data_IF_748153263419
#
_entry.id   IF_748153263419
#
_cell.length_a   1.000
_cell.length_b   1.000
_cell.length_c   1.000
_cell.angle_alpha   90.00
_cell.angle_beta   90.00
_cell.angle_gamma   90.00
#
_symmetry.space_group_name_H-M   'P 1'
#
loop_
_entity.id
_entity.type
_entity.pdbx_description
1 polymer ?
#
# COMPACT_ATOMS: atom_id res chain seq x y z
N UNK A 1 -5.77 -1.35 16.12
CA UNK A 1 -6.15 -2.46 15.56
C UNK A 1 -6.47 -2.31 14.58
N UNK A 2 -6.17 -3.27 13.34
CA UNK A 2 -6.61 -2.88 11.83
C UNK A 2 -8.23 -3.67 11.88
N UNK A 3 -9.39 -2.79 11.23
CA UNK A 3 -10.34 -3.37 11.07
C UNK A 3 -10.93 -3.77 9.93
N UNK A 4 -11.17 -5.17 10.29
CA UNK A 4 -10.97 -6.19 8.99
C UNK A 4 -12.45 -6.18 8.57
N UNK A 5 -12.99 -5.37 7.44
CA UNK A 5 -14.47 -5.30 7.13
C UNK A 5 -14.66 -6.57 6.26
N UNK A 6 -14.07 -6.76 5.36
CA UNK A 6 -14.37 -7.57 4.42
C UNK A 6 -13.81 -9.25 4.64
N UNK A 7 -14.50 -10.20 4.24
CA UNK A 7 -14.23 -11.46 4.12
C UNK A 7 -13.82 -12.34 2.49
N UNK A 8 -12.95 -12.88 2.41
CA UNK A 8 -12.98 -13.55 1.16
C UNK A 8 -12.65 -15.04 1.94
N UNK A 9 -13.39 -16.36 1.09
CA UNK A 9 -13.19 -17.77 1.68
C UNK A 9 -12.07 -18.32 0.05
N UNK A 10 -11.59 -19.19 0.30
CA UNK A 10 -11.12 -20.35 -0.71
C UNK A 10 -10.78 -21.56 0.05
N UNK A 11 -11.21 -22.82 -0.41
CA UNK A 11 -10.79 -23.76 0.01
C UNK A 11 -9.63 -24.73 -0.21
N UNK A 12 -8.91 -25.25 0.72
CA UNK A 12 -7.15 -25.96 0.73
C UNK A 12 -7.86 -27.56 1.05
N UNK A 13 -6.97 -28.47 0.08
CA UNK A 13 -6.89 -29.43 0.73
C UNK A 13 -6.64 -29.90 2.22
N UNK A 14 -7.05 -31.31 2.70
CA UNK A 14 -6.77 -31.37 3.77
C UNK A 14 -5.28 -31.24 4.16
N UNK A 15 -4.64 -32.11 3.67
CA UNK A 15 -3.07 -31.74 3.70
C UNK A 15 -2.40 -30.20 4.09
N UNK A 16 -2.89 -29.66 3.21
CA UNK A 16 -2.91 -27.83 3.12
C UNK A 16 -3.14 -27.42 4.63
N UNK A 17 -4.44 -27.95 4.42
CA UNK A 17 -4.55 -27.09 5.77
C UNK A 17 -4.25 -27.57 7.22
N UNK A 18 -3.74 -29.02 7.36
CA UNK A 18 -3.01 -29.60 8.77
C UNK A 18 -1.84 -29.22 8.63
N UNK A 19 -1.02 -28.78 7.67
CA UNK A 19 0.32 -27.91 7.40
C UNK A 19 0.38 -26.68 8.03
N UNK A 20 -0.99 -25.82 7.33
CA UNK A 20 -0.61 -24.60 7.82
C UNK A 20 -1.54 -24.59 9.55
N UNK A 21 -2.15 -25.86 9.71
CA UNK A 21 -2.50 -25.91 11.57
C UNK A 21 -1.31 -26.03 12.33
N UNK A 22 -0.28 -26.91 11.91
CA UNK A 22 0.70 -27.07 12.66
C UNK A 22 1.85 -25.63 12.64
N UNK A 23 1.85 -24.90 11.53
CA UNK A 23 2.70 -24.03 11.71
C UNK A 23 2.23 -22.78 12.25
N UNK A 24 0.79 -22.96 12.42
CA UNK A 24 0.22 -21.93 13.16
C UNK A 24 0.26 -22.24 14.87
N UNK A 25 -0.05 -23.38 15.41
CA UNK A 25 0.83 -23.76 16.45
C UNK A 25 2.22 -23.42 16.59
N UNK A 26 3.03 -23.89 16.06
CA UNK A 26 4.58 -23.39 16.13
C UNK A 26 4.78 -21.78 16.32
N UNK A 27 4.14 -20.84 15.67
CA UNK A 27 4.36 -19.78 15.44
C UNK A 27 3.63 -19.08 16.92
N UNK A 28 2.71 -19.88 17.18
CA UNK A 28 1.79 -19.18 18.29
C UNK A 28 0.91 -18.18 17.73
N UNK A 29 0.85 -18.29 16.75
CA UNK A 29 -0.37 -17.33 16.11
C UNK A 29 -2.03 -17.74 15.46
N UNK A 30 -2.76 -16.73 15.24
CA UNK A 30 -4.15 -17.82 14.97
C UNK A 30 -3.91 -17.61 13.44
N UNK A 31 -4.18 -18.86 12.47
CA UNK A 31 -4.16 -18.58 11.30
C UNK A 31 -4.79 -18.03 10.43
N UNK A 32 -5.85 -17.42 11.10
CA UNK A 32 -6.07 -16.21 10.37
C UNK A 32 -5.31 -14.49 10.14
N UNK A 33 -4.30 -14.85 10.92
CA UNK A 33 -2.97 -13.75 11.17
C UNK A 33 -2.22 -14.22 10.00
N UNK A 34 -1.64 -15.02 10.07
CA UNK A 34 -0.36 -16.21 9.08
C UNK A 34 -1.22 -15.75 7.30
N UNK A 35 -2.54 -16.28 7.23
CA UNK A 35 -2.63 -15.83 5.78
C UNK A 35 -3.37 -14.48 5.51
N UNK A 36 -3.58 -13.37 6.23
CA UNK A 36 -3.57 -12.13 5.78
C UNK A 36 -1.95 -11.77 5.93
N UNK A 37 -0.78 -12.12 6.45
CA UNK A 37 0.33 -11.62 6.54
C UNK A 37 0.94 -12.25 5.06
N UNK A 38 0.52 -13.50 4.63
CA UNK A 38 1.08 -14.13 3.44
C UNK A 38 0.71 -13.47 2.39
N UNK A 39 -0.74 -13.02 2.28
CA UNK A 39 -1.17 -12.14 1.26
C UNK A 39 -0.85 -10.96 1.31
N UNK A 40 -0.17 -10.10 2.29
CA UNK A 40 -0.16 -9.01 2.39
C UNK A 40 1.76 -8.92 1.59
N UNK A 41 2.33 -9.77 1.75
CA UNK A 41 3.76 -9.93 1.33
C UNK A 41 3.55 -10.49 0.26
N UNK A 42 3.39 -11.36 0.15
CA UNK A 42 3.07 -12.09 -1.49
C UNK A 42 2.50 -11.17 -2.32
N UNK A 43 1.27 -10.47 -2.30
CA UNK A 43 0.59 -9.52 -3.58
C UNK A 43 0.55 -8.20 -3.07
N UNK A 44 0.16 -7.52 -1.49
CA UNK A 44 0.11 -6.07 -1.68
C UNK A 44 1.13 -5.45 -1.45
N UNK A 45 1.82 -5.82 -0.94
CA UNK A 45 3.78 -4.95 -1.61
C UNK A 45 4.07 -4.75 -2.84
N UNK A 46 3.76 -5.63 -3.66
CA UNK A 46 3.94 -5.23 -4.91
C UNK A 46 3.22 -4.36 -5.57
N UNK A 47 2.31 -4.56 -5.34
CA UNK A 47 0.40 -3.90 -5.51
C UNK A 47 0.95 -2.44 -5.25
N UNK A 48 1.07 -2.34 -4.02
CA UNK A 48 1.41 -0.21 -3.47
C UNK A 48 2.60 -0.24 -3.94
N UNK A 49 3.61 -0.72 -4.19
CA UNK A 49 4.89 -0.06 -4.75
C UNK A 49 4.71 0.27 -6.43
N UNK A 50 4.00 -0.74 -7.06
CA UNK A 50 3.66 -0.53 -8.27
C UNK A 50 2.55 0.79 -8.46
N UNK A 51 1.46 1.11 -7.55
CA UNK A 51 0.97 2.34 -7.58
C UNK A 51 1.86 3.55 -7.12
N UNK A 52 2.20 3.14 -6.14
CA UNK A 52 3.44 4.40 -5.56
C UNK A 52 4.03 4.63 -7.32
N UNK A 53 4.95 3.90 -8.20
CA UNK A 53 5.34 4.14 -8.98
C UNK A 53 4.67 4.71 -10.29
N UNK A 54 3.72 4.51 -10.43
CA UNK A 54 2.59 5.23 -11.36
C UNK A 54 2.31 6.77 -11.21
N UNK A 55 1.95 6.66 -9.77
CA UNK A 55 2.04 7.81 -8.79
C UNK A 55 2.67 9.62 -9.41
N UNK A 56 4.32 8.57 -8.80
CA UNK A 56 5.34 9.40 -9.48
C UNK A 56 5.71 9.76 -10.96
N UNK A 57 5.21 8.76 -11.35
CA UNK A 57 5.59 8.74 -13.36
C UNK A 57 4.13 10.23 -13.45
N UNK A 58 3.10 9.99 -12.93
CA UNK A 58 1.87 10.59 -13.13
C UNK A 58 2.47 12.02 -13.03
N UNK A 59 3.36 12.10 -11.79
CA UNK A 59 3.36 13.65 -11.05
C UNK A 59 4.79 14.19 -12.08
N UNK A 60 5.72 13.14 -12.55
CA UNK A 60 6.71 14.11 -13.32
C UNK A 60 6.08 14.18 -14.94
N UNK A 61 5.14 13.26 -15.13
CA UNK A 61 4.47 13.66 -16.53
C UNK A 61 3.48 15.07 -16.41
N UNK A 62 3.46 15.82 -15.21
CA UNK A 62 2.33 17.03 -14.77
C UNK A 62 4.12 17.64 -15.57
N UNK A 63 4.25 18.30 -16.91
CA UNK A 63 5.36 19.42 -16.68
C UNK A 63 4.93 20.47 -15.91
N UNK A 64 4.86 20.85 -14.53
CA UNK A 64 4.52 21.22 -13.99
C UNK A 64 5.84 22.33 -13.84
N UNK A 65 5.63 23.75 -14.13
CA UNK A 65 6.46 24.75 -14.47
C UNK A 65 7.55 25.14 -12.83
N UNK A 66 8.37 24.11 -13.38
CA UNK A 66 9.56 24.48 -12.13
C UNK A 66 10.29 25.27 -12.61
N UNK A 67 9.91 26.76 -11.39
CA UNK A 67 11.14 27.94 -11.53
C UNK A 67 11.90 27.82 -10.33
N UNK A 68 12.87 28.67 -9.88
CA UNK A 68 13.74 28.91 -9.02
C UNK A 68 13.04 29.21 -8.45
N UNK A 69 13.10 28.70 -6.75
CA UNK A 69 12.25 29.08 -5.43
C UNK A 69 12.10 29.97 -4.92
N UNK A 70 12.98 31.50 -5.62
CA UNK A 70 12.45 32.70 -5.44
C UNK A 70 11.76 33.28 -6.68
N UNK A 71 11.72 32.96 -7.34
CA UNK A 71 10.64 33.04 -8.54
C UNK A 71 9.05 32.76 -7.99
N UNK A 72 9.35 31.27 -7.80
CA UNK A 72 7.77 30.38 -6.62
C UNK A 72 7.54 31.23 -6.13
N UNK A 73 8.36 31.82 -4.79
CA UNK A 73 7.79 32.71 -3.64
C UNK A 73 7.22 34.15 -3.79
N UNK A 74 7.66 34.34 -5.02
CA UNK A 74 7.64 36.02 -5.58
C UNK A 74 5.94 35.85 -6.23
N UNK A 75 6.02 34.97 -6.76
CA UNK A 75 4.22 34.47 -7.57
C UNK A 75 3.22 33.76 -6.83
N UNK A 76 3.28 33.11 -5.67
CA UNK A 76 3.02 33.01 -4.72
C UNK A 76 2.68 34.00 -3.96
N UNK A 77 2.79 35.05 -3.35
CA UNK A 77 3.29 36.38 -2.53
C UNK A 77 1.98 37.53 -3.11
N UNK A 78 2.62 37.65 -4.55
CA UNK A 78 1.95 38.07 -6.02
C UNK A 78 0.19 37.97 -5.70
N UNK A 79 0.01 36.67 -5.85
CA UNK A 79 -1.58 35.38 -6.50
C UNK A 79 -2.20 35.70 -4.82
N UNK A 80 -1.46 36.03 -3.56
CA UNK A 80 -1.83 36.23 -2.42
C UNK A 80 -2.69 37.59 -1.87
N UNK A 81 -2.07 38.38 -2.68
CA UNK A 81 -2.05 39.92 -2.14
C UNK A 81 -3.37 40.18 -3.76
N UNK A 82 -3.81 39.65 -4.15
CA UNK A 82 -5.14 40.04 -5.42
C UNK A 82 -6.62 39.75 -4.81
N UNK A 83 -6.81 39.41 -3.36
CA UNK A 83 -8.29 39.18 -3.16
C UNK A 83 -8.72 40.74 -2.39
#
# INVERSE_FOLDING_TARGET
MANYTERVQTVLTKEQYDQLMELAEYEQKPLSVMIREAVVERYLVQIDAQKRQQALANLLALEAPVADWPQMEAEIEEGALDE
#
